data_IF_597656381307
#
_entry.id   IF_597656381307
#
_cell.length_a   1.000
_cell.length_b   1.000
_cell.length_c   1.000
_cell.angle_alpha   90.00
_cell.angle_beta   90.00
_cell.angle_gamma   90.00
#
_symmetry.space_group_name_H-M   'P 1'
#
loop_
_entity.id
_entity.type
_entity.pdbx_description
1 polymer ?
#
# COMPACT_ATOMS: atom_id res chain seq x y z
N UNK A 1 -4.15 -15.97 1.86
CA UNK A 1 -4.99 -14.12 1.58
C UNK A 1 -5.03 -13.54 2.66
N UNK A 2 -4.48 -12.22 1.96
CA UNK A 2 -4.34 -10.71 2.48
C UNK A 2 -4.99 -9.96 2.56
N UNK A 3 -6.08 -9.31 3.65
CA UNK A 3 -6.98 -8.16 4.18
C UNK A 3 -6.53 -7.12 4.48
N UNK A 4 -7.50 -6.17 3.43
CA UNK A 4 -7.36 -4.52 3.63
C UNK A 4 -8.73 -4.24 3.94
N UNK A 5 -8.78 -3.25 5.19
CA UNK A 5 -10.04 -2.09 5.22
C UNK A 5 -9.75 -0.90 4.75
N UNK A 6 -10.28 -0.48 3.83
CA UNK A 6 -9.82 0.78 3.05
C UNK A 6 -11.10 1.35 3.85
N UNK A 7 -10.85 2.80 4.31
CA UNK A 7 -11.63 3.80 5.11
C UNK A 7 -11.77 4.92 4.16
N UNK A 8 -10.57 4.90 3.10
CA UNK A 8 -11.20 5.85 1.99
C UNK A 8 -11.10 7.19 2.73
N UNK A 9 -10.40 7.84 3.55
CA UNK A 9 -9.93 9.31 4.47
C UNK A 9 -11.76 9.61 5.41
N UNK A 10 -12.41 8.15 5.37
CA UNK A 10 -13.90 8.57 5.88
C UNK A 10 -14.04 8.27 7.23
N UNK A 11 -12.94 7.86 8.21
CA UNK A 11 -13.42 7.83 9.84
C UNK A 11 -12.48 8.29 10.74
N UNK A 12 -13.15 8.88 11.37
CA UNK A 12 -12.49 9.76 12.77
C UNK A 12 -11.07 8.66 13.35
N UNK A 13 -10.54 9.05 13.61
CA UNK A 13 -9.55 9.04 14.45
C UNK A 13 -9.40 8.06 16.09
N UNK A 14 -11.37 8.76 16.38
CA UNK A 14 -12.10 7.71 17.27
C UNK A 14 -11.90 6.24 16.72
N UNK A 15 -12.80 5.99 15.70
CA UNK A 15 -13.69 4.85 14.80
C UNK A 15 -12.19 4.50 14.17
N UNK A 16 -11.34 4.84 13.77
CA UNK A 16 -9.80 3.92 13.44
C UNK A 16 -8.94 2.95 14.65
N UNK A 17 -8.98 3.93 15.61
CA UNK A 17 -8.62 2.95 16.86
C UNK A 17 -9.96 2.57 17.40
N UNK A 18 -11.10 2.30 17.38
CA UNK A 18 -11.93 1.25 17.80
C UNK A 18 -12.15 -0.02 17.12
N UNK A 19 -11.56 -0.23 15.73
CA UNK A 19 -11.58 -1.06 14.72
C UNK A 19 -10.47 -1.71 15.24
N UNK A 20 -9.19 -0.93 15.48
CA UNK A 20 -8.20 -1.38 15.54
C UNK A 20 -7.90 -2.22 16.58
N UNK A 21 -8.80 -1.87 17.84
CA UNK A 21 -8.29 -2.76 18.78
C UNK A 21 -9.62 -3.59 18.81
N UNK A 22 -10.91 -3.82 18.46
CA UNK A 22 -11.90 -4.39 18.59
C UNK A 22 -11.82 -5.76 17.63
N UNK A 23 -10.89 -6.08 16.64
CA UNK A 23 -10.36 -6.64 15.52
C UNK A 23 -9.21 -7.37 15.51
N UNK A 24 -8.37 -7.46 16.78
CA UNK A 24 -7.06 -8.00 17.04
C UNK A 24 -6.77 -9.03 16.43
N UNK A 25 -7.64 -10.09 16.17
CA UNK A 25 -7.66 -11.31 15.21
C UNK A 25 -7.77 -11.22 14.59
N UNK A 26 -7.94 -10.64 13.49
CA UNK A 26 -8.34 -10.49 11.73
C UNK A 26 -7.10 -9.87 11.41
N UNK A 27 -6.19 -9.99 10.75
CA UNK A 27 -5.21 -9.86 9.95
C UNK A 27 -5.34 -9.17 9.19
N UNK A 28 -5.94 -7.61 8.94
CA UNK A 28 -6.03 -6.89 8.06
C UNK A 28 -5.10 -5.90 8.46
N UNK A 29 -4.58 -5.24 7.11
CA UNK A 29 -4.14 -3.59 7.09
C UNK A 29 -4.95 -2.75 7.10
N UNK A 30 -4.88 -1.94 7.98
CA UNK A 30 -6.18 -0.34 7.58
C UNK A 30 -5.17 0.32 6.38
N UNK A 31 -6.12 0.58 5.52
CA UNK A 31 -5.62 1.29 4.68
C UNK A 31 -6.36 2.88 4.61
N UNK A 32 -5.55 3.42 4.65
CA UNK A 32 -6.09 5.29 4.48
C UNK A 32 -7.26 5.38 5.32
N UNK A 33 -7.59 5.25 6.89
CA UNK A 33 -8.47 5.36 7.48
C UNK A 33 -8.83 6.50 7.88
N UNK A 34 -7.95 7.74 7.62
CA UNK A 34 -8.40 8.97 8.39
C UNK A 34 -7.65 9.93 7.18
N UNK A 35 -8.56 11.18 7.39
CA UNK A 35 -8.04 11.92 6.04
C UNK A 35 -6.99 12.84 5.79
N UNK A 36 -6.50 12.66 6.98
CA UNK A 36 -4.82 13.53 7.21
C UNK A 36 -3.57 12.81 7.49
N UNK A 37 -2.81 13.30 6.93
CA UNK A 37 -1.44 12.65 7.54
C UNK A 37 -1.41 12.86 8.63
N UNK A 38 -1.42 14.25 9.36
CA UNK A 38 -1.68 14.42 10.67
C UNK A 38 -2.26 13.37 11.62
N UNK A 39 -3.82 13.51 11.23
CA UNK A 39 -4.23 12.08 11.92
C UNK A 39 -3.76 10.74 11.95
N UNK A 40 -3.25 10.38 11.01
CA UNK A 40 -2.42 9.01 10.55
C UNK A 40 -1.54 9.30 11.85
N UNK A 41 -0.61 10.07 12.10
CA UNK A 41 0.59 10.45 12.82
C UNK A 41 -0.30 10.24 14.31
N UNK A 42 -0.91 10.84 14.47
CA UNK A 42 -1.98 10.80 16.04
C UNK A 42 -2.53 9.08 16.44
N UNK A 43 -2.95 8.61 15.39
CA UNK A 43 -3.27 7.25 15.62
C UNK A 43 -2.18 5.92 15.28
N UNK A 44 -1.39 6.06 14.54
CA UNK A 44 0.21 5.72 14.56
C UNK A 44 1.03 4.95 15.41
N UNK A 45 0.91 5.51 17.17
CA UNK A 45 1.39 5.02 17.51
C UNK A 45 0.31 3.35 18.85
N UNK A 46 -0.73 4.28 18.32
CA UNK A 46 -1.54 3.52 19.36
C UNK A 46 -2.96 2.13 18.58
N UNK A 47 -2.25 2.35 17.40
CA UNK A 47 -2.87 1.00 16.27
C UNK A 47 -1.69 -0.18 16.53
N UNK A 48 -2.70 -1.28 16.62
CA UNK A 48 -2.02 -2.68 16.88
C UNK A 48 -2.22 -3.62 15.17
N UNK A 49 -2.71 -3.04 14.06
CA UNK A 49 -2.85 -3.32 12.59
C UNK A 49 -1.84 -2.54 11.73
N UNK A 50 -1.33 -3.11 10.94
CA UNK A 50 -0.91 -2.59 9.77
C UNK A 50 -1.24 -1.35 9.76
N UNK A 51 -0.56 -0.07 8.80
CA UNK A 51 -1.46 1.35 8.33
C UNK A 51 -0.41 1.02 7.17
N UNK A 52 -1.62 1.43 6.30
CA UNK A 52 -1.34 1.95 4.69
C UNK A 52 -1.57 3.38 4.45
N UNK A 53 -0.43 3.82 3.78
CA UNK A 53 -1.45 5.09 2.67
C UNK A 53 -1.49 5.10 1.44
N UNK A 54 -2.62 5.85 1.36
CA UNK A 54 -3.32 5.56 -0.16
C UNK A 54 -3.48 7.41 -0.56
N UNK A 55 -4.66 8.38 -0.44
CA UNK A 55 -4.75 9.29 -0.63
C UNK A 55 -4.11 10.08 -0.49
N UNK A 56 -3.23 10.35 0.63
CA UNK A 56 -2.47 11.38 1.08
C UNK A 56 -0.86 11.15 0.51
N UNK A 57 -0.95 10.19 -0.25
CA UNK A 57 0.68 9.58 -0.91
C UNK A 57 0.52 10.19 -2.80
N UNK A 58 0.71 11.84 -2.44
CA UNK A 58 0.58 12.81 -3.41
C UNK A 58 1.68 13.24 -4.11
N UNK A 59 2.95 12.39 -3.70
CA UNK A 59 4.08 13.02 -4.30
C UNK A 59 5.32 12.13 -3.66
N UNK A 60 6.35 11.75 -4.12
CA UNK A 60 7.75 11.21 -3.79
C UNK A 60 8.19 11.56 -2.51
N UNK A 61 7.79 13.06 -1.88
CA UNK A 61 8.87 13.46 -0.98
C UNK A 61 7.58 13.05 0.24
N UNK A 62 6.40 13.02 0.19
CA UNK A 62 5.46 12.46 0.92
C UNK A 62 5.91 10.78 0.98
N UNK A 63 6.25 9.98 0.25
CA UNK A 63 6.43 8.91 0.25
C UNK A 63 7.56 8.49 0.87
N UNK A 64 8.57 9.63 0.56
CA UNK A 64 9.93 9.24 1.00
C UNK A 64 9.64 9.76 2.84
N UNK A 65 9.15 11.01 2.88
CA UNK A 65 8.87 11.06 4.68
C UNK A 65 8.15 10.08 5.21
N UNK A 66 6.96 9.34 4.86
CA UNK A 66 6.08 8.66 5.67
C UNK A 66 7.07 7.09 5.57
N UNK A 67 8.06 6.67 4.84
CA UNK A 67 9.03 5.84 4.91
C UNK A 67 9.70 6.04 5.62
N UNK A 68 10.72 7.34 5.67
CA UNK A 68 11.70 8.09 6.27
C UNK A 68 11.56 7.60 8.26
N UNK A 69 9.84 8.50 8.46
CA UNK A 69 9.37 8.56 9.41
C UNK A 69 9.01 7.35 10.31
N UNK A 70 8.75 5.85 9.88
CA UNK A 70 7.83 4.76 9.76
C UNK A 70 6.50 5.27 10.32
N UNK A 71 6.02 5.76 9.96
CA UNK A 71 4.37 6.27 9.80
C UNK A 71 3.38 5.26 9.23
N UNK A 72 3.84 4.75 8.32
CA UNK A 72 3.08 3.22 7.57
C UNK A 72 4.14 2.11 7.16
N UNK A 73 3.37 1.29 7.35
CA UNK A 73 3.88 0.10 6.98
C UNK A 73 3.61 -0.48 5.55
N UNK A 74 3.27 0.28 4.82
CA UNK A 74 2.90 0.11 3.20
C UNK A 74 2.05 1.02 2.65
N UNK A 75 1.96 0.97 1.08
CA UNK A 75 1.33 2.00 0.56
C UNK A 75 -0.15 1.13 -0.60
N UNK A 76 -1.06 2.28 -0.65
CA UNK A 76 -1.50 1.76 -1.38
C UNK A 76 -1.40 2.63 -3.11
N UNK A 77 -0.19 2.78 -3.73
CA UNK A 77 0.00 3.91 -4.69
C UNK A 77 -0.92 3.92 -5.76
N UNK A 78 -1.23 4.73 -6.34
CA UNK A 78 -1.29 5.03 -7.93
C UNK A 78 -0.77 6.18 -8.55
N UNK A 79 -0.42 5.75 -10.03
CA UNK A 79 0.03 5.94 -10.97
C UNK A 79 -0.14 7.30 -11.24
N UNK A 80 -1.14 7.55 -11.86
CA UNK A 80 -1.47 8.70 -11.89
C UNK A 80 -1.53 9.89 -10.61
N UNK A 81 -1.81 9.73 -9.59
CA UNK A 81 -1.30 10.83 -8.47
C UNK A 81 -0.06 10.46 -7.98
N UNK A 82 0.54 10.31 -8.10
CA UNK A 82 2.38 10.15 -8.35
C UNK A 82 2.75 10.66 -9.12
N UNK A 83 2.07 10.87 -10.71
CA UNK A 83 2.84 11.90 -11.63
C UNK A 83 3.50 10.90 -12.44
N UNK A 84 2.71 9.85 -12.78
CA UNK A 84 3.07 8.55 -13.57
C UNK A 84 4.07 7.66 -13.35
N UNK A 85 4.77 7.16 -14.76
CA UNK A 85 5.80 5.85 -14.04
C UNK A 85 6.86 6.47 -13.91
N UNK A 86 7.77 7.40 -14.31
CA UNK A 86 8.71 8.10 -13.77
C UNK A 86 8.95 7.95 -12.29
N UNK A 87 8.02 8.74 -11.91
CA UNK A 87 8.27 8.93 -10.11
C UNK A 87 7.86 7.55 -9.45
N UNK A 88 6.75 7.07 -10.27
CA UNK A 88 6.50 5.23 -9.58
C UNK A 88 7.47 4.75 -9.67
N UNK A 89 8.49 4.42 -10.40
CA UNK A 89 9.87 4.07 -10.08
C UNK A 89 10.64 4.37 -9.22
N UNK A 90 10.64 5.55 -8.97
CA UNK A 90 11.57 5.96 -7.55
C UNK A 90 10.64 5.44 -6.16
N UNK A 91 9.56 5.85 -6.54
CA UNK A 91 8.48 5.03 -5.29
C UNK A 91 8.92 3.47 -5.05
N UNK A 92 8.62 2.75 -6.23
CA UNK A 92 9.08 1.46 -6.13
C UNK A 92 10.24 1.34 -5.50
N UNK A 93 11.52 1.78 -5.72
CA UNK A 93 12.89 1.66 -5.77
C UNK A 93 13.23 2.40 -4.17
N UNK A 94 12.55 3.10 -3.47
CA UNK A 94 12.56 3.45 -2.25
C UNK A 94 11.82 2.59 -1.72
N UNK A 95 10.38 1.79 -1.85
CA UNK A 95 10.04 0.92 -0.92
C UNK A 95 10.61 -0.25 -1.16
N UNK A 96 11.05 -0.97 -1.88
CA UNK A 96 11.85 -1.83 -1.61
C UNK A 96 13.37 -1.38 -0.58
N UNK A 97 14.02 -0.52 -0.80
CA UNK A 97 14.39 -0.01 0.36
C UNK A 97 14.43 0.21 1.76
N UNK A 98 13.35 -0.44 1.99
CA UNK A 98 12.64 0.03 3.06
C UNK A 98 11.74 -0.71 3.58
N UNK A 99 11.69 -1.98 2.63
CA UNK A 99 11.24 -2.96 2.90
C UNK A 99 9.49 -2.73 3.14
N UNK A 100 9.13 -2.26 2.31
CA UNK A 100 7.45 -1.76 2.21
C UNK A 100 6.42 -2.37 1.42
N UNK A 101 5.87 -2.94 1.63
CA UNK A 101 4.92 -3.72 0.64
C UNK A 101 3.93 -2.45 0.11
N UNK A 102 3.79 -2.68 -1.11
CA UNK A 102 2.70 -1.31 -1.75
C UNK A 102 2.08 -2.25 -3.23
N UNK A 103 1.09 -1.44 -3.39
CA UNK A 103 0.47 -2.10 -5.20
C UNK A 103 0.70 -1.01 -5.92
N UNK A 104 0.63 -1.22 -7.38
CA UNK A 104 0.76 0.11 -8.46
C UNK A 104 -0.89 -0.42 -9.06
N UNK A 105 -1.43 0.82 -8.61
CA UNK A 105 -2.58 1.19 -8.64
C UNK A 105 -2.94 2.38 -9.59
N UNK A 106 -4.57 2.27 -10.00
CA UNK A 106 -4.90 4.07 -10.13
C UNK A 106 -6.10 4.05 -9.60
N UNK A 107 -6.85 5.31 -10.11
CA UNK A 107 -8.24 5.48 -9.34
C UNK A 107 -9.39 4.39 -9.73
N UNK A 108 -8.82 4.83 -11.08
CA UNK A 108 -9.82 3.94 -12.30
C UNK A 108 -9.17 4.14 -14.10
N UNK A 109 -9.68 3.48 -14.90
CA UNK A 109 -9.77 3.61 -16.11
C UNK A 109 -9.67 2.34 -17.08
N UNK A 110 -9.39 2.13 -18.29
CA UNK A 110 -9.57 0.99 -19.15
C UNK A 110 -7.78 1.14 -19.53
N UNK A 111 -7.67 0.07 -20.74
CA UNK A 111 -6.71 -0.78 -21.06
C UNK A 111 -5.29 0.41 -20.94
N UNK A 112 -5.58 1.08 -21.09
CA UNK A 112 -4.06 1.90 -21.19
C UNK A 112 -3.43 1.53 -19.76
N UNK A 113 -4.09 2.70 -18.98
CA UNK A 113 -4.17 2.68 -17.56
C UNK A 113 -3.47 1.46 -16.93
N UNK A 114 -4.56 0.16 -17.14
CA UNK A 114 -4.00 -1.04 -16.41
C UNK A 114 -2.95 -1.36 -17.18
N UNK A 115 -2.80 -1.35 -18.24
CA UNK A 115 -1.26 -1.85 -18.90
C UNK A 115 -0.15 -1.43 -18.37
N UNK A 116 0.01 -0.03 -17.71
CA UNK A 116 0.92 0.92 -17.29
C UNK A 116 1.00 0.64 -15.55
N UNK A 117 -0.04 -0.09 -14.70
CA UNK A 117 -0.29 -0.42 -13.48
C UNK A 117 0.08 -1.91 -13.61
N UNK A 118 -0.23 -3.07 -14.35
CA UNK A 118 0.42 -4.25 -14.85
C UNK A 118 2.04 -4.51 -15.26
N UNK A 119 2.54 -2.87 -15.98
CA UNK A 119 3.69 -3.31 -15.99
C UNK A 119 4.89 -2.49 -14.82
N UNK A 120 4.13 -1.49 -13.90
CA UNK A 120 5.45 -1.49 -13.11
C UNK A 120 5.06 -2.80 -11.78
N UNK A 121 3.82 -2.88 -11.42
CA UNK A 121 3.58 -4.41 -10.40
C UNK A 121 4.74 -5.41 -10.90
N UNK A 122 4.87 -5.97 -12.79
CA UNK A 122 5.58 -6.91 -12.44
C UNK A 122 7.09 -6.55 -12.57
N UNK A 123 7.48 -5.59 -12.31
CA UNK A 123 8.77 -5.31 -11.53
C UNK A 123 8.88 -4.81 -10.54
N UNK A 124 8.01 -5.29 -9.59
CA UNK A 124 8.23 -5.29 -7.73
C UNK A 124 8.41 -6.65 -7.74
N UNK A 125 9.46 -6.61 -6.65
CA UNK A 125 9.40 -7.94 -5.96
C UNK A 125 8.63 -8.62 -5.59
N UNK A 126 7.86 -9.91 -5.71
CA UNK A 126 6.73 -10.62 -5.42
C UNK A 126 6.37 -11.24 -3.79
N UNK A 127 8.05 -10.75 -2.79
CA UNK A 127 7.25 -10.76 -1.76
C UNK A 127 6.16 -9.29 -1.35
N UNK A 128 6.67 -8.66 -1.82
CA UNK A 128 6.30 -7.32 -1.75
C UNK A 128 4.86 -6.14 -2.56
N UNK A 129 4.98 -7.72 -3.28
CA UNK A 129 3.65 -6.87 -4.09
C UNK A 129 2.37 -7.30 -3.31
N UNK A 130 1.68 -6.41 -3.65
CA UNK A 130 0.29 -6.46 -2.11
C UNK A 130 -0.61 -7.20 -3.47
N UNK A 131 -1.16 -6.30 -4.24
CA UNK A 131 -2.58 -6.04 -5.69
C UNK A 131 -2.21 -5.27 -6.35
N UNK A 132 -2.60 -5.52 -7.96
CA UNK A 132 -2.75 -4.63 -8.75
C UNK A 132 -4.59 -4.50 -9.31
N UNK A 133 -4.57 -3.62 -9.51
CA UNK A 133 -6.01 -2.92 -9.81
C UNK A 133 -6.32 -4.06 -11.09
N UNK A 134 -7.57 -4.30 -10.49
CA UNK A 134 -8.35 -5.28 -11.89
C UNK A 134 -7.65 -6.95 -12.09
N UNK A 135 -6.66 -7.03 -11.13
CA UNK A 135 -6.49 -8.37 -11.49
C UNK A 135 -6.34 -9.05 -9.65
N UNK A 136 -6.71 -9.65 -9.17
CA UNK A 136 -6.44 -10.56 -8.33
C UNK A 136 -4.55 -11.41 -8.67
N UNK A 137 -4.30 -10.99 -7.52
CA UNK A 137 -2.33 -11.66 -7.70
C UNK A 137 -2.66 -12.90 -6.78
N UNK A 138 -3.38 -13.54 -7.53
CA UNK A 138 -3.44 -15.79 -7.71
C UNK A 138 -2.10 -15.96 -7.27
N UNK A 139 -1.98 -16.02 -5.69
CA UNK A 139 -0.66 -16.98 -5.45
C UNK A 139 -1.29 -18.17 -5.15
N UNK A 140 -0.75 -19.18 -6.52
CA UNK A 140 -0.95 -20.42 -6.74
C UNK A 140 -0.26 -21.10 -5.64
N UNK A 141 0.11 -22.03 -5.09
CA UNK A 141 0.79 -22.63 -3.96
C UNK A 141 2.45 -22.91 -4.92
N UNK A 142 3.22 -22.74 -4.22
CA UNK A 142 4.54 -22.78 -4.69
C UNK A 142 4.91 -24.09 -4.79
N UNK A 143 5.42 -24.63 -6.16
CA UNK A 143 5.06 -26.21 -6.42
C UNK A 143 7.22 -26.71 -5.69
N UNK A 144 6.55 -27.80 -4.97
CA UNK A 144 7.74 -28.71 -4.72
C UNK A 144 8.76 -28.30 -5.36
N UNK A 145 10.02 -27.09 -4.87
CA UNK A 145 11.23 -27.18 -5.53
C UNK A 145 11.11 -25.69 -6.38
N UNK A 146 10.77 -24.99 -6.35
CA UNK A 146 11.18 -23.69 -6.53
C UNK A 146 11.88 -22.71 -6.02
N UNK A 147 13.30 -22.94 -5.72
CA UNK A 147 14.18 -21.58 -5.10
C UNK A 147 14.08 -20.31 -5.68
N UNK A 148 14.33 -19.44 -4.97
CA UNK A 148 14.38 -17.96 -5.50
C UNK A 148 16.03 -18.18 -6.21
N UNK A 149 16.30 -17.82 -7.30
CA UNK A 149 17.31 -17.64 -7.55
C UNK A 149 17.45 -16.03 -7.84
N UNK A 150 18.85 -15.48 -6.72
CA UNK A 150 18.62 -13.68 -7.33
C UNK A 150 18.47 -13.25 -8.01
#
# INVERSE_FOLDING_TARGET
MRLAADGNRAWTTRDALRISRECPDIPFVMEQPCATLDDLRKIRPLCRHALYLDENGTSLDIAIMAAGTGLVDGFGMKITRIGGLHPMRAFRDLCAARNLPHTCDDAWGGDIIAAACTHMASTVAPDRQERVAGRAVYRGPLRPGERHHD
#
